data_IF_063249063798
#
_entry.id   IF_063249063798
#
_cell.length_a   1.000
_cell.length_b   1.000
_cell.length_c   1.000
_cell.angle_alpha   90.00
_cell.angle_beta   90.00
_cell.angle_gamma   90.00
#
_symmetry.space_group_name_H-M   'P 1'
#
loop_
_entity.id
_entity.type
_entity.pdbx_description
1 polymer ?
#
# COMPACT_ATOMS: atom_id res chain seq x y z
N UNK A 1 23.58 -1.32 -29.09
CA UNK A 1 23.04 -0.32 -28.48
C UNK A 1 22.78 -0.04 -27.31
N UNK A 2 23.52 0.82 -26.62
CA UNK A 2 23.54 0.95 -25.35
C UNK A 2 21.98 2.13 -25.24
N UNK A 3 21.46 1.47 -24.03
CA UNK A 3 20.58 2.52 -23.98
C UNK A 3 21.13 2.97 -22.41
N UNK A 4 21.34 4.05 -22.14
CA UNK A 4 21.58 4.74 -20.91
C UNK A 4 20.15 5.64 -20.37
N UNK A 5 20.10 5.45 -19.48
CA UNK A 5 18.49 6.02 -18.79
C UNK A 5 17.92 7.81 -18.97
N UNK A 6 18.72 8.23 -19.99
CA UNK A 6 18.51 9.50 -20.48
C UNK A 6 17.16 9.45 -21.39
N UNK A 7 17.44 7.91 -22.00
CA UNK A 7 16.49 7.47 -23.27
C UNK A 7 15.15 7.09 -22.65
N UNK A 8 14.72 6.91 -21.84
CA UNK A 8 13.38 5.77 -21.51
C UNK A 8 12.41 6.82 -20.81
N UNK A 9 11.53 7.84 -20.68
CA UNK A 9 10.48 7.81 -20.33
C UNK A 9 9.66 6.49 -21.80
N UNK A 10 9.54 5.19 -21.74
CA UNK A 10 8.91 4.64 -22.60
C UNK A 10 7.26 4.86 -22.57
N UNK A 11 7.02 5.31 -23.58
CA UNK A 11 6.07 4.98 -24.25
C UNK A 11 5.74 3.46 -24.66
N UNK A 12 6.54 2.29 -24.00
CA UNK A 12 7.12 0.99 -24.74
C UNK A 12 6.48 0.45 -23.54
N UNK A 13 6.86 -1.02 -23.66
CA UNK A 13 5.98 -2.26 -23.03
C UNK A 13 6.93 -2.43 -22.31
N UNK A 14 7.11 -2.75 -20.77
CA UNK A 14 7.47 -3.82 -20.54
C UNK A 14 7.18 -5.21 -19.76
N UNK A 15 8.55 -5.93 -19.73
CA UNK A 15 7.70 -7.43 -19.99
C UNK A 15 8.36 -7.97 -18.42
N UNK A 16 7.14 -8.66 -17.39
CA UNK A 16 7.86 -8.84 -16.19
C UNK A 16 7.38 -10.56 -15.73
N UNK A 17 7.66 -11.03 -15.69
CA UNK A 17 7.33 -12.43 -15.10
C UNK A 17 5.82 -12.39 -14.19
N UNK A 18 5.97 -11.66 -13.61
CA UNK A 18 4.40 -11.45 -12.72
C UNK A 18 4.27 -10.17 -12.33
N UNK A 19 3.02 -10.04 -11.92
CA UNK A 19 2.85 -8.77 -11.84
C UNK A 19 1.75 -8.26 -10.62
N UNK A 20 1.38 -7.64 -9.78
CA UNK A 20 -0.04 -6.97 -8.97
C UNK A 20 -1.00 -7.12 -9.91
N UNK A 21 -2.44 -7.45 -9.62
CA UNK A 21 -3.28 -6.26 -9.87
C UNK A 21 -3.76 -5.82 -8.24
N UNK A 22 -4.21 -4.71 -8.24
CA UNK A 22 -5.05 -4.45 -7.16
C UNK A 22 -6.35 -3.60 -7.43
N UNK A 23 -7.40 -4.33 -6.09
CA UNK A 23 -8.57 -4.15 -6.15
C UNK A 23 -9.19 -3.64 -4.90
N UNK A 24 -9.66 -2.27 -5.01
CA UNK A 24 -10.57 -1.90 -3.74
C UNK A 24 -11.55 -3.00 -3.13
N UNK A 25 -11.40 -3.05 -1.85
CA UNK A 25 -12.96 -4.10 -1.22
C UNK A 25 -13.54 -2.77 -0.12
N UNK A 26 -14.89 -3.22 0.05
CA UNK A 26 -15.67 -2.24 0.75
C UNK A 26 -15.08 -2.92 2.53
N UNK A 27 -15.20 -1.20 3.21
CA UNK A 27 -14.84 -1.34 4.48
C UNK A 27 -16.40 -1.48 5.19
N UNK A 28 -16.16 -2.50 6.53
CA UNK A 28 -17.29 -3.38 7.15
C UNK A 28 -18.01 -1.91 7.58
N UNK A 29 -17.37 -0.97 7.94
CA UNK A 29 -18.59 0.56 8.22
C UNK A 29 -17.72 1.46 7.83
N UNK A 30 -18.81 2.54 7.72
CA UNK A 30 -18.31 4.04 6.93
C UNK A 30 -18.98 5.12 8.05
N UNK A 31 -19.59 4.80 9.34
CA UNK A 31 -19.71 5.81 10.79
C UNK A 31 -18.46 5.29 11.21
N UNK A 32 -17.89 6.69 11.80
CA UNK A 32 -16.48 7.27 12.14
C UNK A 32 -17.41 6.85 13.43
N UNK A 33 -15.76 5.73 15.06
CA UNK A 33 -16.59 5.68 16.11
C UNK A 33 -15.02 5.77 16.58
N UNK A 34 -14.64 6.18 18.16
CA UNK A 34 -13.59 6.21 18.33
C UNK A 34 -12.79 4.63 18.28
N UNK A 35 -11.45 4.53 18.77
CA UNK A 35 -11.03 3.14 19.00
C UNK A 35 -10.24 2.84 17.21
N UNK A 36 -9.79 1.29 17.56
CA UNK A 36 -9.20 0.74 16.30
C UNK A 36 -10.19 0.74 15.14
N UNK A 37 -10.12 1.05 14.19
CA UNK A 37 -11.53 1.33 12.78
C UNK A 37 -10.46 0.50 11.62
N UNK A 38 -11.11 -0.40 10.76
CA UNK A 38 -10.12 -0.74 9.72
C UNK A 38 -10.79 0.73 8.54
N UNK A 39 -10.08 1.18 8.24
CA UNK A 39 -9.87 2.79 7.34
C UNK A 39 -9.84 2.10 6.20
N UNK A 40 -9.17 1.15 5.76
CA UNK A 40 -9.19 0.57 4.10
C UNK A 40 -9.39 -0.61 3.69
N UNK A 41 -9.98 -1.23 2.59
CA UNK A 41 -9.64 -2.74 2.30
C UNK A 41 -9.16 -2.65 1.03
N UNK A 42 -8.61 -3.66 0.74
CA UNK A 42 -7.51 -3.90 -0.94
C UNK A 42 -7.04 -5.40 -1.03
N UNK A 43 -7.10 -5.91 -2.29
CA UNK A 43 -6.67 -7.10 -2.75
C UNK A 43 -5.82 -6.99 -3.32
N UNK A 44 -4.45 -7.80 -3.77
CA UNK A 44 -3.39 -7.95 -4.51
C UNK A 44 -4.02 -8.93 -5.12
N UNK A 45 -3.84 -9.46 -6.16
CA UNK A 45 -3.69 -11.02 -7.34
C UNK A 45 -2.74 -10.87 -8.23
N UNK A 46 -1.97 -12.50 -8.03
CA UNK A 46 -0.53 -12.13 -9.15
C UNK A 46 -1.09 -12.79 -10.45
N UNK A 47 -0.46 -11.86 -11.44
CA UNK A 47 -0.67 -12.72 -13.08
C UNK A 47 0.63 -12.54 -13.62
N UNK A 48 0.61 -13.74 -14.81
CA UNK A 48 0.27 -14.74 -14.60
C UNK A 48 0.15 -15.57 -13.75
N UNK A 49 -0.33 -16.46 -13.77
CA UNK A 49 -0.91 -18.15 -12.70
C UNK A 49 -0.26 -18.92 -12.66
N UNK A 50 1.03 -18.38 -13.83
CA UNK A 50 1.97 -19.67 -13.74
C UNK A 50 3.08 -19.12 -13.55
N UNK A 51 4.12 -17.64 -13.03
CA UNK A 51 5.05 -17.58 -12.32
C UNK A 51 5.62 -17.89 -11.08
N UNK A 52 6.44 -17.16 -10.47
CA UNK A 52 7.01 -17.51 -9.50
C UNK A 52 5.78 -16.66 -7.85
N UNK A 53 4.89 -16.21 -8.24
CA UNK A 53 4.02 -15.07 -8.02
C UNK A 53 4.93 -14.01 -7.66
N UNK A 54 4.64 -12.80 -6.86
CA UNK A 54 5.36 -11.47 -6.58
C UNK A 54 5.84 -11.70 -4.99
N UNK A 55 6.68 -10.40 -5.28
CA UNK A 55 7.63 -9.59 -3.87
C UNK A 55 6.99 -8.72 -3.49
N UNK A 56 6.00 -8.23 -2.05
CA UNK A 56 6.07 -7.10 -1.97
C UNK A 56 6.77 -6.43 -0.96
N UNK A 57 7.23 -5.45 -0.38
CA UNK A 57 8.28 -5.07 0.56
C UNK A 57 7.62 -3.74 0.80
N UNK A 58 6.83 -2.83 0.20
CA UNK A 58 6.41 -1.98 0.66
C UNK A 58 5.12 -1.14 0.01
N UNK A 59 4.40 -0.34 0.97
CA UNK A 59 2.73 0.34 -0.36
C UNK A 59 2.75 1.49 0.65
N UNK A 60 2.18 2.62 0.03
CA UNK A 60 2.20 3.85 0.49
C UNK A 60 0.37 3.87 1.15
N UNK A 61 0.06 4.37 2.23
CA UNK A 61 -1.38 4.90 2.62
C UNK A 61 -1.47 6.43 2.61
N UNK A 62 -1.94 6.63 2.11
CA UNK A 62 -2.50 8.15 2.08
C UNK A 62 -3.67 8.74 3.42
N UNK A 63 -3.55 9.10 4.48
CA UNK A 63 -4.64 9.29 5.22
C UNK A 63 -5.36 10.75 5.48
N UNK A 64 -6.38 11.09 5.34
CA UNK A 64 -6.65 12.88 5.59
C UNK A 64 -7.35 12.80 6.68
N UNK A 65 -7.76 13.48 7.92
CA UNK A 65 -8.82 13.61 8.36
C UNK A 65 -9.62 14.93 8.65
N UNK A 66 -10.39 14.95 8.97
CA UNK A 66 -11.55 16.49 9.11
C UNK A 66 -10.69 17.43 9.85
N UNK A 67 -10.59 18.34 9.36
CA UNK A 67 -9.68 19.51 9.67
C UNK A 67 -10.76 20.09 11.84
N UNK A 68 -9.75 19.73 12.52
CA UNK A 68 -10.28 19.75 13.92
C UNK A 68 -10.45 21.42 14.55
N UNK A 69 -11.66 21.91 14.95
CA UNK A 69 -12.08 22.83 15.87
C UNK A 69 -12.93 23.04 16.62
N UNK A 70 -12.98 23.60 17.73
CA UNK A 70 -13.61 24.07 19.24
C UNK A 70 -14.99 23.83 19.24
N UNK A 71 -15.61 23.88 18.10
CA UNK A 71 -16.92 23.61 17.78
C UNK A 71 -17.20 22.56 17.47
N UNK A 72 -16.67 21.87 16.26
CA UNK A 72 -17.17 20.29 15.84
C UNK A 72 -15.88 19.16 16.40
N UNK A 73 -14.97 19.68 17.36
CA UNK A 73 -14.21 18.40 17.74
C UNK A 73 -13.19 18.58 16.79
N UNK A 74 -12.10 17.51 17.43
CA UNK A 74 -11.29 17.16 16.42
C UNK A 74 -11.05 15.31 16.16
N UNK A 75 -10.61 14.85 15.15
CA UNK A 75 -10.07 13.93 14.68
C UNK A 75 -9.23 13.70 14.58
N UNK A 76 -8.21 12.44 15.11
CA UNK A 76 -6.74 11.70 14.62
C UNK A 76 -6.91 10.66 15.00
N UNK A 77 -5.95 10.19 13.80
CA UNK A 77 -5.36 8.93 13.89
C UNK A 77 -4.20 8.61 14.15
N UNK A 78 -3.79 7.06 14.88
CA UNK A 78 -2.44 6.63 15.45
C UNK A 78 -2.31 5.48 14.86
N UNK A 79 -0.95 4.91 15.29
CA UNK A 79 -1.07 3.44 15.52
C UNK A 79 -1.61 2.55 13.87
N UNK A 80 -1.10 3.25 12.88
CA UNK A 80 -1.55 2.59 11.34
C UNK A 80 -0.89 1.01 11.40
N UNK A 81 -1.74 0.32 10.78
CA UNK A 81 -0.97 -1.57 10.40
C UNK A 81 -1.73 -1.48 9.33
N UNK A 82 -0.89 -2.44 8.95
CA UNK A 82 -1.60 -3.16 7.41
C UNK A 82 -1.55 -4.60 8.18
N UNK A 83 -2.75 -5.06 7.36
CA UNK A 83 -2.31 -6.92 7.70
C UNK A 83 -3.18 -7.38 6.84
N UNK A 84 -2.38 -8.49 6.14
CA UNK A 84 -2.76 -9.40 4.96
C UNK A 84 -3.53 -10.76 5.46
N UNK A 85 -4.37 -11.30 4.78
CA UNK A 85 -5.11 -12.59 4.62
C UNK A 85 -5.11 -13.00 3.15
N UNK A 86 -5.56 -14.53 3.20
CA UNK A 86 -5.65 -15.51 2.18
C UNK A 86 -6.85 -15.88 1.61
N UNK A 87 -7.95 -15.08 2.73
CA UNK A 87 -9.46 -14.96 1.82
C UNK A 87 -9.85 -14.08 2.05
N UNK A 88 -11.00 -13.58 1.01
CA UNK A 88 -11.60 -12.66 0.72
C UNK A 88 -12.53 -11.93 2.48
N UNK A 89 -12.80 -13.08 3.57
CA UNK A 89 -13.26 -12.63 4.58
C UNK A 89 -12.72 -12.30 5.54
N UNK A 90 -11.40 -11.96 5.57
CA UNK A 90 -10.36 -11.49 6.37
C UNK A 90 -10.17 -12.33 7.29
N UNK A 91 -10.04 -13.58 7.49
CA UNK A 91 -10.48 -14.77 8.40
C UNK A 91 -9.03 -15.32 8.57
N UNK A 92 -8.53 -16.05 7.92
CA UNK A 92 -7.22 -16.55 7.74
C UNK A 92 -6.23 -15.30 7.27
N UNK A 93 -5.34 -15.25 8.55
CA UNK A 93 -4.37 -14.43 8.31
C UNK A 93 -3.31 -15.05 7.73
N UNK A 94 -2.07 -14.40 6.86
CA UNK A 94 -1.07 -14.98 6.02
C UNK A 94 0.06 -15.04 7.07
N UNK A 95 0.44 -16.14 7.37
CA UNK A 95 1.41 -16.77 8.13
C UNK A 95 3.31 -16.86 8.42
N UNK A 96 3.37 -16.10 9.17
CA UNK A 96 4.90 -16.08 9.45
C UNK A 96 4.83 -14.44 9.65
N UNK A 97 3.80 -13.98 9.83
CA UNK A 97 3.51 -12.55 10.79
C UNK A 97 2.38 -12.94 11.61
N UNK A 98 2.68 -11.56 12.88
CA UNK A 98 1.81 -11.80 13.97
C UNK A 98 0.23 -11.45 13.76
N UNK A 99 -0.42 -12.46 13.22
CA UNK A 99 -2.17 -12.38 13.40
C UNK A 99 -2.39 -11.50 11.78
N UNK A 100 -1.21 -11.86 10.52
CA UNK A 100 -1.03 -11.30 9.38
C UNK A 100 -0.91 -9.74 9.30
N UNK A 101 -0.26 -9.31 10.44
CA UNK A 101 0.08 -8.09 10.59
C UNK A 101 1.69 -7.62 9.44
N UNK A 102 1.59 -7.24 8.72
CA UNK A 102 2.42 -7.17 7.66
C UNK A 102 3.42 -6.06 8.01
N UNK A 103 3.24 -5.14 8.19
CA UNK A 103 3.23 -3.38 8.23
C UNK A 103 3.37 -3.20 10.14
N UNK A 104 4.97 -3.08 10.53
CA UNK A 104 4.91 -2.33 12.05
C UNK A 104 3.85 -1.17 12.02
N UNK A 105 3.76 -1.01 14.01
CA UNK A 105 2.94 0.01 14.30
C UNK A 105 3.40 1.20 13.50
N UNK A 106 2.89 1.78 12.82
CA UNK A 106 3.78 3.01 12.06
C UNK A 106 3.26 4.21 13.17
N UNK A 107 3.66 4.42 14.56
CA UNK A 107 3.55 4.87 15.62
C UNK A 107 3.40 6.76 15.40
N UNK A 108 2.75 7.29 16.60
CA UNK A 108 2.71 8.75 16.10
C UNK A 108 1.12 9.44 15.98
N UNK A 109 1.18 10.58 16.18
CA UNK A 109 0.30 11.41 15.49
C UNK A 109 0.29 11.24 13.57
N UNK A 110 -0.67 10.67 12.79
CA UNK A 110 -0.45 10.94 11.40
C UNK A 110 -0.72 11.93 10.73
N UNK A 111 0.44 12.46 10.12
CA UNK A 111 0.20 13.66 9.51
C UNK A 111 -0.71 13.24 8.40
N UNK A 112 -1.88 14.44 8.19
CA UNK A 112 -2.53 14.27 7.19
C UNK A 112 -1.58 14.28 5.81
N UNK A 113 -1.70 12.90 5.12
CA UNK A 113 -0.51 12.41 3.61
C UNK A 113 -0.44 11.55 3.89
N UNK A 114 0.85 11.22 3.05
CA UNK A 114 1.33 9.96 2.81
C UNK A 114 2.47 9.08 4.08
N UNK A 115 2.04 8.04 4.10
CA UNK A 115 2.35 7.07 5.15
C UNK A 115 3.22 5.52 4.66
N UNK A 116 4.22 5.89 4.74
CA UNK A 116 5.26 4.72 4.02
C UNK A 116 5.04 3.31 5.04
N UNK A 117 4.36 2.37 4.71
CA UNK A 117 3.60 1.20 5.12
C UNK A 117 4.74 0.02 4.80
N UNK A 118 6.06 0.10 4.92
CA UNK A 118 7.37 -1.15 4.82
C UNK A 118 6.66 -2.42 5.48
N UNK A 119 6.90 -3.14 4.80
CA UNK A 119 6.48 -4.49 5.18
C UNK A 119 7.93 -5.81 6.26
N UNK A 120 7.18 -5.89 7.50
CA UNK A 120 8.42 -6.50 8.29
C UNK A 120 9.20 -6.78 8.04
N UNK A 121 8.69 -7.58 6.79
CA UNK A 121 9.87 -8.84 5.79
C UNK A 121 9.00 -9.13 4.30
N UNK A 122 9.89 -9.59 3.33
CA UNK A 122 9.25 -9.59 2.05
C UNK A 122 8.04 -10.68 1.87
N UNK A 123 7.07 -9.94 1.57
CA UNK A 123 5.61 -10.34 1.58
C UNK A 123 5.66 -11.53 0.42
N UNK A 124 5.75 -12.74 -0.33
CA UNK A 124 5.69 -13.16 -1.09
C UNK A 124 4.04 -13.96 -1.28
N UNK A 125 3.78 -13.22 -1.98
CA UNK A 125 2.15 -13.52 -3.04
C UNK A 125 2.37 -14.56 -3.72
N UNK A 126 1.85 -15.90 -3.75
CA UNK A 126 1.99 -17.51 -4.84
C UNK A 126 1.62 -16.39 -6.20
N UNK A 127 2.05 -17.79 -7.23
CA UNK A 127 1.19 -17.63 -8.53
C UNK A 127 0.19 -18.17 -8.43
N UNK A 128 -1.00 -17.20 -8.83
CA UNK A 128 -2.45 -17.51 -8.99
C UNK A 128 -3.19 -17.26 -8.10
N UNK A 129 -2.63 -16.43 -7.09
CA UNK A 129 -3.05 -16.42 -5.56
C UNK A 129 -3.71 -14.89 -5.38
N UNK A 130 -4.33 -14.40 -4.61
CA UNK A 130 -4.80 -13.31 -4.31
C UNK A 130 -5.00 -13.25 -2.68
N UNK A 131 -4.24 -11.76 -2.11
CA UNK A 131 -3.69 -11.88 -0.79
C UNK A 131 -5.07 -10.50 -0.46
N UNK A 132 -5.93 -10.52 1.01
CA UNK A 132 -6.64 -9.50 1.39
C UNK A 132 -5.65 -8.87 2.63
N UNK A 133 -6.22 -7.45 1.66
CA UNK A 133 -5.31 -6.48 2.98
C UNK A 133 -6.25 -5.33 3.46
N UNK A 134 -5.86 -5.18 4.85
CA UNK A 134 -6.82 -4.29 5.29
C UNK A 134 -5.44 -3.21 6.02
N UNK A 135 -5.88 -1.86 6.00
CA UNK A 135 -5.41 -0.68 6.74
C UNK A 135 -6.62 -0.86 8.00
N UNK A 136 -5.52 -0.67 9.12
CA UNK A 136 -6.04 -0.56 10.50
C UNK A 136 -5.99 1.15 11.53
N UNK A 137 -5.92 1.59 11.87
CA UNK A 137 -5.77 2.66 12.99
C UNK A 137 -6.72 3.28 13.71
N UNK A 138 -6.08 3.60 14.87
CA UNK A 138 -6.54 3.80 16.17
C UNK A 138 -7.26 5.23 15.96
N UNK A 139 -8.48 5.38 15.98
CA UNK A 139 -8.99 6.78 16.23
C UNK A 139 -9.48 7.38 17.07
N UNK A 140 -8.72 8.30 17.72
CA UNK A 140 -9.60 9.07 18.67
C UNK A 140 -10.21 10.48 18.05
N UNK A 141 -11.42 10.59 18.96
CA UNK A 141 -12.63 11.59 18.42
C UNK A 141 -12.30 12.25 19.91
N UNK A 142 -12.50 13.85 19.84
CA UNK A 142 -12.35 14.80 20.84
C UNK A 142 -13.35 15.82 20.49
N UNK A 143 -14.34 15.73 21.80
CA UNK A 143 -16.00 16.36 21.46
C UNK A 143 -15.31 18.04 21.21
N UNK A 144 -15.84 18.62 20.52
CA UNK A 144 -15.85 20.44 20.89
C UNK A 144 -17.50 20.35 21.51
N UNK A 145 -18.09 22.28 21.78
CA UNK A 145 -18.93 22.45 22.50
C UNK A 145 -19.76 22.14 21.71
N UNK A 146 -19.66 21.64 20.18
CA UNK A 146 -21.64 21.50 19.54
C UNK A 146 -21.31 20.00 19.29
N UNK A 147 -22.24 19.76 18.39
CA UNK A 147 -22.15 18.42 17.80
C UNK A 147 -20.62 18.20 17.11
N UNK A 148 -20.40 16.99 17.24
CA UNK A 148 -19.53 16.52 16.42
C UNK A 148 -19.95 16.11 15.09
N UNK A 149 -18.53 16.40 14.60
CA UNK A 149 -18.45 15.86 12.91
C UNK A 149 -17.34 15.91 12.93
N UNK A 150 -16.64 14.93 12.13
CA UNK A 150 -15.33 14.69 11.54
C UNK A 150 -15.49 13.71 10.66
N UNK A 151 -14.23 13.33 10.28
CA UNK A 151 -14.07 12.45 8.73
C UNK A 151 -12.35 11.61 9.03
N UNK A 152 -12.35 10.39 8.52
CA UNK A 152 -10.97 9.84 8.05
C UNK A 152 -11.64 9.29 6.92
N UNK A 153 -10.45 9.96 5.41
CA UNK A 153 -10.21 9.75 4.22
C UNK A 153 -8.82 8.52 4.18
N UNK A 154 -9.14 7.54 3.57
CA UNK A 154 -7.44 6.69 3.05
C UNK A 154 -8.21 6.04 2.11
N UNK A 155 -7.01 6.12 1.05
CA UNK A 155 -6.75 5.48 -0.03
C UNK A 155 -4.81 5.04 -0.35
N UNK A 156 -5.01 3.98 -1.08
CA UNK A 156 -3.43 3.57 -1.04
C UNK A 156 -2.97 3.84 -2.60
N UNK A 157 -1.53 5.27 -2.51
CA UNK A 157 -1.60 5.53 -3.43
C UNK A 157 -0.45 4.42 -4.78
N UNK A 158 -0.72 5.18 -6.03
CA UNK A 158 0.46 4.84 -6.96
C UNK A 158 1.18 5.59 -7.02
N UNK A 159 2.27 5.16 -8.19
CA UNK A 159 3.97 5.60 -8.51
C UNK A 159 3.19 6.75 -10.08
N UNK A 160 3.80 7.57 -9.86
CA UNK A 160 2.93 8.36 -11.15
C UNK A 160 4.15 8.65 -12.36
N UNK A 161 5.79 7.79 -11.90
CA UNK A 161 6.83 7.91 -13.15
C UNK A 161 7.32 6.52 -12.47
N UNK A 162 7.82 5.50 -13.24
CA UNK A 162 8.72 4.69 -13.18
C UNK A 162 10.61 5.21 -12.46
N UNK A 163 10.54 4.39 -11.51
CA UNK A 163 12.41 4.75 -10.85
C UNK A 163 12.99 5.05 -11.93
N UNK A 164 13.54 6.67 -11.24
CA UNK A 164 14.89 6.02 -12.39
C UNK A 164 15.76 6.11 -11.88
N UNK A 165 16.58 4.96 -12.63
CA UNK A 165 17.78 3.70 -12.10
C UNK A 165 18.30 4.43 -12.47
N UNK A 166 20.55 4.65 -12.76
CA UNK A 166 20.80 4.58 -13.12
C UNK A 166 21.86 4.07 -14.24
N UNK A 167 21.49 2.62 -14.41
CA UNK A 167 22.07 1.55 -15.15
C UNK A 167 21.34 0.81 -15.47
N UNK A 168 20.19 0.18 -14.97
CA UNK A 168 19.58 -1.08 -14.93
C UNK A 168 17.85 -0.40 -15.09
N UNK A 169 16.72 -1.88 -15.92
CA UNK A 169 15.33 -1.23 -15.75
C UNK A 169 15.20 -1.58 -14.91
N UNK A 170 15.31 -2.45 -13.67
CA UNK A 170 15.34 -3.25 -12.30
C UNK A 170 16.06 -2.53 -11.11
N UNK A 171 15.84 -2.71 -9.86
CA UNK A 171 16.53 -2.34 -8.98
C UNK A 171 16.95 -3.64 -7.94
N UNK A 172 17.80 -3.08 -7.41
CA UNK A 172 17.67 -3.35 -5.64
C UNK A 172 16.69 -2.74 -4.89
N UNK A 173 16.24 -3.80 -4.21
CA UNK A 173 14.91 -2.91 -3.07
C UNK A 173 15.60 -1.41 -2.71
N UNK A 174 16.50 -1.44 -1.44
CA UNK A 174 16.79 0.16 -1.47
C UNK A 174 17.10 1.20 -2.51
N UNK A 175 17.40 0.53 -3.85
CA UNK A 175 17.25 1.54 -4.83
C UNK A 175 16.20 2.26 -5.09
N UNK A 176 15.31 1.30 -5.36
CA UNK A 176 13.85 1.52 -6.02
C UNK A 176 13.21 2.42 -4.70
N UNK A 177 12.88 1.59 -3.31
CA UNK A 177 12.71 2.29 -2.21
C UNK A 177 13.49 3.74 -1.86
N UNK A 178 14.65 4.47 -2.52
CA UNK A 178 15.24 5.37 -2.29
C UNK A 178 14.71 6.91 -3.31
N UNK A 179 13.89 6.24 -4.22
CA UNK A 179 13.36 7.22 -5.08
C UNK A 179 11.97 7.85 -4.25
N UNK A 180 11.78 9.01 -4.92
CA UNK A 180 10.51 9.64 -4.95
C UNK A 180 9.21 8.90 -5.48
N UNK A 181 9.72 8.10 -6.01
CA UNK A 181 8.73 6.95 -6.87
C UNK A 181 8.73 5.75 -6.33
N UNK A 182 8.16 5.24 -4.81
CA UNK A 182 8.45 4.58 -4.02
C UNK A 182 7.20 4.01 -3.39
N UNK A 183 5.93 4.50 -3.58
CA UNK A 183 4.41 4.58 -3.15
C UNK A 183 4.13 2.89 -3.27
N UNK A 184 5.09 1.97 -4.09
CA UNK A 184 4.83 0.66 -4.39
C UNK A 184 5.99 0.50 -4.43
N UNK A 185 6.58 -1.03 -3.83
CA UNK A 185 7.95 -1.68 -4.05
C UNK A 185 7.88 -2.91 -3.96
N UNK A 186 8.09 -3.47 -5.26
CA UNK A 186 7.61 -5.10 -5.40
C UNK A 186 8.49 -5.85 -6.47
N UNK A 187 8.40 -7.01 -6.66
CA UNK A 187 9.31 -7.67 -7.14
C UNK A 187 8.25 -8.85 -8.08
N UNK A 188 8.80 -8.94 -9.43
CA UNK A 188 8.31 -10.04 -10.19
C UNK A 188 8.67 -11.87 -9.74
N UNK A 189 10.28 -11.47 -9.06
CA UNK A 189 10.32 -12.91 -8.45
C UNK A 189 10.81 -13.37 -9.65
N UNK A 190 11.76 -12.93 -10.62
CA UNK A 190 11.80 -13.49 -12.38
C UNK A 190 11.87 -14.53 -12.48
N UNK A 191 13.10 -15.21 -11.56
CA UNK A 191 13.99 -16.27 -11.54
C UNK A 191 13.72 -17.37 -9.99
N UNK A 192 13.73 -16.74 -8.95
CA UNK A 192 13.31 -17.38 -7.34
C UNK A 192 12.82 -15.73 -6.91
N UNK A 193 11.82 -16.60 -5.52
CA UNK A 193 11.91 -15.48 -4.68
C UNK A 193 12.96 -13.70 -4.86
N UNK A 194 12.65 -13.04 -4.92
CA UNK A 194 13.52 -11.90 -4.72
C UNK A 194 13.75 -11.75 -3.32
N UNK A 195 15.31 -11.34 -2.81
CA UNK A 195 16.11 -10.79 -1.23
C UNK A 195 16.25 -9.24 -1.79
N UNK A 196 16.72 -8.56 -0.48
CA UNK A 196 16.79 -7.35 -1.32
C UNK A 196 17.74 -6.43 -2.09
N UNK A 197 18.67 -7.51 -2.02
CA UNK A 197 20.05 -7.11 -2.90
C UNK A 197 19.69 -7.76 -4.40
N UNK A 198 19.34 -8.47 -4.71
CA UNK A 198 18.71 -8.73 -5.87
C UNK A 198 18.32 -7.92 -6.57
N UNK A 199 18.64 -7.50 -8.13
CA UNK A 199 18.07 -6.44 -9.41
C UNK A 199 17.16 -7.22 -9.75
N UNK A 200 16.23 -7.14 -8.80
CA UNK A 200 14.63 -7.34 -9.58
C UNK A 200 13.53 -6.83 -8.37
N UNK A 201 13.82 -5.47 -8.41
CA UNK A 201 12.73 -4.95 -7.62
C UNK A 201 12.51 -3.60 -8.98
N UNK A 202 11.38 -3.20 -8.30
CA UNK A 202 10.85 -2.00 -9.06
C UNK A 202 9.20 -1.37 -8.45
N UNK A 203 8.57 -0.16 -9.40
CA UNK A 203 7.68 0.33 -8.23
C UNK A 203 6.26 -0.09 -8.75
N UNK A 204 5.16 1.02 -8.75
CA UNK A 204 3.51 1.00 -8.89
C UNK A 204 3.41 1.42 -10.15
N UNK A 205 4.33 2.04 -10.81
CA UNK A 205 3.81 2.58 -12.02
C UNK A 205 3.57 1.59 -13.80
N UNK A 206 2.22 2.07 -13.76
CA UNK A 206 1.61 1.55 -14.41
C UNK A 206 1.04 -0.07 -14.19
N UNK A 207 1.17 -0.34 -12.46
CA UNK A 207 0.74 -1.48 -11.94
C UNK A 207 -1.11 -1.18 -12.46
N UNK A 208 -1.80 -2.68 -12.90
CA UNK A 208 -3.13 -2.53 -13.12
C UNK A 208 -4.13 -2.35 -11.71
N UNK A 209 -4.99 -1.66 -11.91
CA UNK A 209 -6.04 -1.18 -10.57
C UNK A 209 -5.56 -0.27 -9.08
N UNK A 210 -4.05 0.36 -9.96
CA UNK A 210 -3.40 1.42 -8.95
C UNK A 210 -2.84 2.23 -9.86
N UNK A 211 -3.84 3.29 -10.00
CA UNK A 211 -3.38 4.64 -10.44
C UNK A 211 -2.44 4.97 -10.08
N UNK A 212 -1.97 6.31 -10.89
CA UNK A 212 -1.20 7.03 -10.44
C UNK A 212 -1.45 8.03 -9.50
N UNK A 213 -3.21 8.70 -9.00
CA UNK A 213 -2.97 9.30 -8.33
C UNK A 213 -3.72 8.45 -6.99
N UNK A 214 -3.73 7.59 -7.01
CA UNK A 214 -3.72 6.56 -6.50
C UNK A 214 -5.19 5.57 -6.31
N UNK A 215 -5.56 4.32 -5.57
CA UNK A 215 -7.28 3.83 -5.74
C UNK A 215 -8.28 4.98 -5.10
N UNK A 216 -9.37 4.71 -5.37
CA UNK A 216 -10.33 5.29 -5.08
C UNK A 216 -10.55 5.72 -3.55
N UNK A 217 -10.81 6.45 -2.93
CA UNK A 217 -11.03 6.80 -1.39
C UNK A 217 -11.82 6.21 -0.44
N UNK A 218 -11.88 5.66 0.45
CA UNK A 218 -12.78 5.49 1.23
C UNK A 218 -12.65 6.71 2.24
N UNK A 219 -14.26 7.33 2.83
CA UNK A 219 -14.24 7.98 3.81
C UNK A 219 -15.44 7.55 4.80
N UNK A 220 -14.75 7.23 6.01
CA UNK A 220 -15.24 6.85 7.40
C UNK A 220 -15.95 8.48 8.25
N UNK A 221 -16.90 8.68 8.16
CA UNK A 221 -17.41 10.14 9.07
C UNK A 221 -18.65 10.01 9.89
N UNK A 222 -18.30 10.96 10.59
CA UNK A 222 -19.96 10.99 11.70
C UNK A 222 -20.23 12.33 11.39
#
# INVERSE_FOLDING_TARGET
IDGTSSDVTPTGVRIMKAYPTFAKIAVPSTTLVAGDMDLYRFSIATNPDTGNGIGLHQLTVNIATSTGNSVSGTTTVTNIKVYAYTDSSFSSPVSGYDNGQVVAPIGGLVSSGDNDAQLSSILKIPSGSTYYFKVRGTVTLTSGSGTFSGSVTTKINGDTAYPSLATTMMGAQTSVDGTSQDNLVWSPNSTTTSVAEHVDWTNGYYVSGLPSDGMDSVTIWK
#
